data_IF_362811004843
#
_entry.id   IF_362811004843
#
_cell.length_a   1.000
_cell.length_b   1.000
_cell.length_c   1.000
_cell.angle_alpha   90.00
_cell.angle_beta   90.00
_cell.angle_gamma   90.00
#
_symmetry.space_group_name_H-M   'P 1'
#
loop_
_entity.id
_entity.type
_entity.pdbx_description
1 polymer ?
#
# COMPACT_ATOMS: atom_id res chain seq x y z
N UNK A 1 -0.45 -2.79 -24.33
CA UNK A 1 0.41 -1.79 -25.03
C UNK A 1 1.52 -1.35 -24.38
N UNK A 2 2.10 -1.98 -23.50
CA UNK A 2 2.82 -1.19 -22.46
C UNK A 2 4.53 -1.96 -22.86
N UNK A 3 4.70 -3.06 -23.65
CA UNK A 3 6.24 -3.51 -23.47
C UNK A 3 7.06 -2.79 -24.71
N UNK A 4 6.63 -1.88 -25.20
CA UNK A 4 7.34 -0.92 -26.53
C UNK A 4 8.13 0.25 -25.71
N UNK A 5 7.72 0.64 -24.71
CA UNK A 5 8.35 2.06 -24.22
C UNK A 5 9.03 1.46 -23.08
N UNK A 6 8.85 0.66 -22.16
CA UNK A 6 9.87 0.35 -21.33
C UNK A 6 11.64 -0.14 -21.42
N UNK A 7 11.45 -0.44 -23.00
CA UNK A 7 12.61 -1.39 -23.79
C UNK A 7 13.28 0.08 -24.62
N UNK A 8 13.14 1.11 -24.00
CA UNK A 8 13.54 2.52 -24.76
C UNK A 8 14.78 2.93 -23.94
N UNK A 9 15.96 3.14 -24.19
CA UNK A 9 17.71 3.70 -23.34
C UNK A 9 16.97 5.05 -22.67
N UNK A 10 15.77 5.92 -23.74
CA UNK A 10 15.48 7.01 -23.15
C UNK A 10 14.53 7.17 -21.70
N UNK A 11 13.87 5.97 -21.72
CA UNK A 11 12.42 5.65 -20.57
C UNK A 11 13.10 6.84 -19.77
N UNK A 12 14.40 6.72 -18.58
CA UNK A 12 14.65 7.06 -17.82
C UNK A 12 14.70 8.76 -17.61
N UNK A 13 15.44 9.42 -19.15
CA UNK A 13 15.40 10.41 -19.51
C UNK A 13 13.86 11.53 -19.63
N UNK A 14 12.76 10.67 -20.39
CA UNK A 14 11.74 10.90 -20.33
C UNK A 14 11.02 11.14 -19.19
N UNK A 15 10.89 10.23 -18.09
CA UNK A 15 10.52 10.52 -16.83
C UNK A 15 10.98 11.68 -16.02
N UNK A 16 12.67 11.62 -16.03
CA UNK A 16 13.05 12.77 -15.26
C UNK A 16 12.76 13.86 -15.96
N UNK A 17 12.33 14.27 -17.32
CA UNK A 17 12.15 15.26 -18.09
C UNK A 17 10.62 15.62 -17.62
N UNK A 18 9.59 14.53 -17.45
CA UNK A 18 8.32 14.69 -17.27
C UNK A 18 8.02 15.15 -15.81
N UNK A 19 8.71 14.89 -14.87
CA UNK A 19 8.83 15.13 -13.16
C UNK A 19 9.12 16.20 -13.12
N UNK A 20 9.97 17.24 -14.11
CA UNK A 20 10.75 18.12 -14.53
C UNK A 20 9.88 19.36 -14.68
N UNK A 21 9.15 18.48 -15.95
CA UNK A 21 8.24 20.18 -16.60
C UNK A 21 6.87 19.51 -16.09
N UNK A 22 6.74 19.17 -14.88
CA UNK A 22 5.47 18.71 -14.55
C UNK A 22 5.59 19.27 -12.40
N UNK A 23 6.71 20.35 -12.72
CA UNK A 23 6.84 20.96 -10.90
C UNK A 23 6.18 21.58 -10.21
N UNK A 24 5.74 21.70 -9.29
CA UNK A 24 4.75 23.00 -9.02
C UNK A 24 5.89 23.95 -8.54
N UNK A 25 5.55 25.40 -8.79
CA UNK A 25 6.88 26.50 -7.94
C UNK A 25 6.90 26.54 -6.32
N UNK A 26 7.65 26.45 -6.04
CA UNK A 26 8.31 26.08 -4.24
C UNK A 26 7.11 27.54 -3.63
N UNK A 27 6.68 26.70 -2.52
CA UNK A 27 6.12 27.91 -1.64
C UNK A 27 6.81 28.98 -0.87
N UNK A 28 6.24 29.90 -1.09
CA UNK A 28 6.56 30.81 -0.20
C UNK A 28 7.41 30.94 1.14
N UNK A 29 6.09 29.67 1.87
CA UNK A 29 6.48 29.25 3.30
C UNK A 29 5.85 27.68 3.25
N UNK A 30 7.01 27.09 3.82
CA UNK A 30 6.48 25.51 4.57
C UNK A 30 5.25 25.54 5.84
N UNK A 31 4.19 24.36 4.84
CA UNK A 31 3.16 24.53 5.81
C UNK A 31 4.04 23.87 7.25
N UNK A 32 3.43 24.93 8.69
CA UNK A 32 3.74 24.25 9.67
C UNK A 32 2.98 23.04 10.31
N UNK A 33 3.24 22.12 11.07
CA UNK A 33 2.44 20.99 11.74
C UNK A 33 2.43 20.81 12.84
N UNK A 34 1.47 20.70 13.83
CA UNK A 34 2.18 20.55 14.99
C UNK A 34 1.61 18.91 15.47
N UNK A 35 2.39 17.98 15.89
CA UNK A 35 2.19 16.70 15.38
C UNK A 35 2.32 16.26 17.28
N UNK A 36 1.27 15.73 17.72
CA UNK A 36 0.96 15.18 19.47
C UNK A 36 1.73 13.85 19.07
N UNK A 37 2.89 13.10 19.17
CA UNK A 37 3.17 10.99 19.02
C UNK A 37 2.94 10.83 20.09
N UNK A 38 3.02 11.48 21.49
CA UNK A 38 2.36 10.94 22.30
C UNK A 38 0.90 10.37 22.34
N UNK A 39 0.04 11.10 21.97
CA UNK A 39 -1.19 10.54 21.44
C UNK A 39 -1.42 9.25 20.33
N UNK A 40 -0.76 9.40 19.41
CA UNK A 40 -0.60 8.81 18.37
C UNK A 40 0.06 7.20 18.96
N UNK A 41 1.33 7.20 19.41
CA UNK A 41 1.78 5.99 20.86
C UNK A 41 0.79 5.13 21.77
N UNK A 42 -0.40 6.28 21.97
CA UNK A 42 -1.40 5.61 22.71
C UNK A 42 -1.92 5.32 21.90
N UNK A 43 -2.87 5.63 21.26
CA UNK A 43 -3.63 5.33 19.91
C UNK A 43 -3.15 3.83 19.45
N UNK A 44 -1.82 3.73 18.79
CA UNK A 44 -0.84 2.79 18.66
C UNK A 44 -1.09 1.56 19.12
N UNK A 45 -0.74 2.10 20.37
CA UNK A 45 -0.90 0.63 21.28
C UNK A 45 -2.42 -0.13 21.42
N UNK A 46 -3.36 0.64 21.71
CA UNK A 46 -4.72 0.26 22.20
C UNK A 46 -5.50 1.32 20.51
N UNK A 47 -5.60 0.66 19.74
CA UNK A 47 -6.38 1.72 18.57
C UNK A 47 -8.49 1.61 18.67
N UNK A 48 -8.56 0.61 19.70
CA UNK A 48 -10.02 1.24 20.16
C UNK A 48 -10.10 2.50 21.48
N UNK A 49 -8.94 2.77 21.62
CA UNK A 49 -9.41 4.27 22.31
C UNK A 49 -9.65 5.24 21.57
N UNK A 50 -9.37 5.49 20.74
CA UNK A 50 -9.79 6.32 19.64
C UNK A 50 -10.20 5.88 17.78
N UNK A 51 -11.47 5.12 17.80
CA UNK A 51 -12.46 4.33 16.83
C UNK A 51 -11.94 5.39 15.41
N UNK A 52 -11.70 6.40 15.94
CA UNK A 52 -11.72 7.55 14.83
C UNK A 52 -10.41 8.14 14.48
N UNK A 53 -9.70 7.43 14.84
CA UNK A 53 -7.73 7.42 14.22
C UNK A 53 -7.73 9.10 14.21
N UNK A 54 -8.33 9.61 15.09
CA UNK A 54 -8.40 11.37 14.87
C UNK A 54 -6.66 11.97 15.60
N UNK A 55 -5.99 11.08 16.34
CA UNK A 55 -4.74 11.16 17.23
C UNK A 55 -3.76 9.86 16.38
N UNK A 56 -4.10 9.64 15.25
CA UNK A 56 -2.75 8.86 14.39
C UNK A 56 -1.86 10.10 13.60
N UNK A 57 -0.68 10.32 13.65
CA UNK A 57 -0.14 10.89 13.27
C UNK A 57 -0.29 10.98 11.58
N UNK A 58 -0.69 9.95 10.57
CA UNK A 58 -1.59 10.34 9.30
C UNK A 58 -2.56 10.82 9.50
N UNK A 59 -3.52 10.94 10.36
CA UNK A 59 -4.39 11.78 10.54
C UNK A 59 -4.38 13.38 11.10
N UNK A 60 -3.44 13.55 11.82
CA UNK A 60 -2.46 14.56 12.00
C UNK A 60 -2.10 15.77 11.09
N UNK A 61 -1.17 14.76 10.43
CA UNK A 61 -0.37 15.36 9.03
C UNK A 61 -1.30 15.28 7.97
N UNK A 62 -2.61 14.67 7.81
CA UNK A 62 -3.68 14.78 7.24
C UNK A 62 -4.19 16.07 6.50
N UNK A 63 -5.19 15.78 5.68
CA UNK A 63 -5.84 17.40 5.32
C UNK A 63 -6.65 17.72 6.12
N UNK A 64 -7.16 17.05 7.03
CA UNK A 64 -8.22 17.45 7.55
C UNK A 64 -8.25 18.73 9.29
N UNK A 65 -6.91 18.52 9.45
CA UNK A 65 -6.93 19.01 10.81
C UNK A 65 -5.84 20.10 10.84
N UNK A 66 -5.37 20.77 9.62
CA UNK A 66 -4.33 21.49 9.75
C UNK A 66 -5.37 23.29 9.69
N UNK A 67 -4.91 24.01 10.62
CA UNK A 67 -5.54 24.69 11.33
C UNK A 67 -6.01 26.58 10.28
N UNK A 68 -5.57 25.78 9.34
CA UNK A 68 -5.73 26.79 8.50
C UNK A 68 -6.09 25.99 6.88
N UNK A 69 -7.14 26.49 6.58
CA UNK A 69 -8.12 26.06 5.32
C UNK A 69 -7.04 25.95 4.05
N UNK A 70 -6.42 27.05 3.92
CA UNK A 70 -5.42 27.39 2.90
C UNK A 70 -4.18 26.45 3.03
N UNK A 71 -3.81 25.81 4.02
CA UNK A 71 -2.86 25.23 3.61
C UNK A 71 -3.25 23.22 3.54
N UNK A 72 -4.19 23.11 3.71
CA UNK A 72 -4.86 22.31 2.98
C UNK A 72 -5.12 21.80 1.32
N UNK A 73 -4.90 22.91 0.48
CA UNK A 73 -4.93 22.63 -0.82
C UNK A 73 -3.17 22.99 -1.27
N UNK A 74 -2.20 23.35 0.00
CA UNK A 74 -0.79 23.11 -0.55
C UNK A 74 -0.28 21.54 -0.10
N UNK A 75 -0.51 20.77 0.51
CA UNK A 75 0.44 19.73 0.45
C UNK A 75 -0.58 18.41 -0.29
N UNK A 76 -2.21 18.66 -0.63
CA UNK A 76 -2.62 17.26 -1.42
C UNK A 76 -2.61 16.96 -2.70
N UNK A 77 -1.59 18.15 -3.63
CA UNK A 77 -1.27 18.04 -5.29
C UNK A 77 -0.13 18.92 -5.23
N UNK A 78 0.90 18.87 -4.79
CA UNK A 78 2.31 19.28 -4.58
C UNK A 78 3.02 18.53 -5.58
N UNK A 79 3.71 19.32 -6.98
CA UNK A 79 4.47 18.05 -7.42
C UNK A 79 5.73 18.83 -7.17
N UNK A 80 6.08 18.05 -5.90
CA UNK A 80 7.88 18.40 -5.38
C UNK A 80 8.42 18.66 -6.31
N UNK A 81 9.50 19.37 -6.59
CA UNK A 81 11.09 19.46 -7.06
C UNK A 81 11.78 18.84 -6.53
N UNK A 82 12.57 17.77 -6.86
CA UNK A 82 14.07 16.69 -6.89
C UNK A 82 14.47 17.66 -6.08
N UNK A 83 14.64 18.51 -5.84
CA UNK A 83 15.77 19.29 -4.71
C UNK A 83 15.13 19.56 -3.50
N UNK A 84 13.78 19.01 -3.46
CA UNK A 84 12.95 19.82 -2.03
C UNK A 84 13.04 18.41 -1.48
N UNK A 85 13.46 18.68 -0.10
CA UNK A 85 13.72 17.52 1.30
C UNK A 85 12.96 17.23 2.15
N UNK A 86 11.91 18.48 2.46
CA UNK A 86 10.59 18.72 3.59
C UNK A 86 9.50 19.35 2.28
N UNK A 87 8.44 18.26 3.17
CA UNK A 87 6.98 18.84 2.29
C UNK A 87 6.39 19.70 3.51
N UNK A 88 6.66 19.57 4.71
CA UNK A 88 6.32 20.52 5.85
C UNK A 88 7.05 20.35 7.04
N UNK A 89 7.39 21.49 7.84
CA UNK A 89 7.67 21.79 8.66
C UNK A 89 7.26 21.05 10.18
N UNK A 90 7.71 20.13 11.33
CA UNK A 90 7.23 19.73 12.19
C UNK A 90 7.17 20.09 13.61
N UNK A 91 6.41 20.16 14.74
CA UNK A 91 6.68 20.82 16.51
C UNK A 91 5.93 19.87 16.67
N UNK A 92 7.13 18.74 17.55
CA UNK A 92 6.54 17.91 18.08
C UNK A 92 5.87 18.36 19.04
N UNK A 93 4.30 18.42 19.81
CA UNK A 93 3.92 18.59 20.80
C UNK A 93 4.76 18.02 22.15
N UNK A 94 4.84 18.78 23.01
CA UNK A 94 5.91 18.60 24.41
C UNK A 94 6.96 17.90 24.27
N UNK A 95 7.64 17.86 23.24
CA UNK A 95 9.10 17.32 23.04
C UNK A 95 10.00 18.40 22.49
N UNK A 96 9.87 19.35 22.80
CA UNK A 96 10.87 20.63 22.63
C UNK A 96 11.29 20.55 21.30
N UNK A 97 11.41 19.69 20.16
CA UNK A 97 12.19 19.55 18.96
C UNK A 97 11.43 21.12 18.02
N UNK A 98 12.34 21.23 17.25
CA UNK A 98 12.12 22.78 16.44
C UNK A 98 12.97 21.97 15.33
N UNK A 99 11.78 21.76 13.98
CA UNK A 99 12.64 21.40 13.00
C UNK A 99 13.19 22.23 12.06
N UNK A 100 14.38 21.10 11.69
CA UNK A 100 15.90 21.39 11.01
C UNK A 100 15.54 20.54 9.98
N UNK A 101 14.53 19.64 9.33
CA UNK A 101 14.51 18.75 8.21
C UNK A 101 14.63 17.35 8.75
N UNK A 102 14.37 17.25 10.31
CA UNK A 102 14.63 15.78 11.32
C UNK A 102 13.17 15.44 11.58
N UNK A 103 12.35 16.02 12.02
CA UNK A 103 11.16 15.76 12.65
C UNK A 103 10.13 16.06 11.50
N UNK A 104 10.08 16.48 10.27
CA UNK A 104 9.64 15.58 8.31
C UNK A 104 10.00 13.92 8.70
N UNK A 105 11.03 13.74 8.47
CA UNK A 105 11.25 12.39 8.18
C UNK A 105 11.11 11.21 9.63
N UNK A 106 10.70 11.87 10.95
CA UNK A 106 10.01 10.77 12.04
C UNK A 106 8.72 11.11 11.89
N UNK A 107 7.91 11.95 11.08
CA UNK A 107 6.66 12.04 11.01
C UNK A 107 6.68 11.44 10.28
N UNK A 108 7.28 11.26 8.96
CA UNK A 108 6.89 10.14 7.61
C UNK A 108 7.31 8.64 7.84
N UNK A 109 8.52 8.28 9.04
CA UNK A 109 8.56 7.21 9.28
C UNK A 109 7.41 6.37 10.42
N UNK A 110 6.76 7.45 11.55
CA UNK A 110 5.54 6.84 11.92
C UNK A 110 4.45 7.07 11.33
N UNK A 111 4.02 7.75 10.10
CA UNK A 111 2.68 7.31 9.07
C UNK A 111 3.27 5.92 8.45
N UNK A 112 4.45 5.75 8.09
CA UNK A 112 4.40 4.65 7.35
C UNK A 112 4.21 3.63 8.17
N UNK A 113 4.70 3.85 9.62
CA UNK A 113 4.56 2.82 10.37
C UNK A 113 3.44 2.33 10.92
N UNK A 114 2.46 3.60 11.00
CA UNK A 114 0.65 3.43 11.48
C UNK A 114 0.03 2.76 10.11
N UNK A 115 0.78 2.87 9.06
CA UNK A 115 -0.18 2.72 7.89
C UNK A 115 0.10 0.93 7.69
N UNK A 116 1.53 0.55 7.83
CA UNK A 116 2.35 -0.88 7.53
C UNK A 116 3.32 -1.14 8.74
N UNK A 117 2.74 -1.49 9.72
CA UNK A 117 3.63 -2.00 11.60
C UNK A 117 4.52 -3.07 10.94
N UNK A 118 5.80 -2.73 11.11
CA UNK A 118 6.68 -3.70 11.47
C UNK A 118 6.94 -4.72 12.06
N UNK A 119 6.00 -4.73 13.12
CA UNK A 119 6.11 -6.04 14.05
C UNK A 119 4.84 -6.42 13.88
N UNK A 120 4.82 -7.90 13.92
CA UNK A 120 3.71 -9.10 13.56
C UNK A 120 2.87 -9.11 14.18
N UNK A 121 3.28 -8.61 15.79
CA UNK A 121 2.41 -9.08 16.83
C UNK A 121 1.35 -7.42 16.99
N UNK A 122 1.97 -6.55 16.66
CA UNK A 122 1.33 -4.99 16.78
C UNK A 122 -0.03 -5.01 16.18
N UNK A 123 -1.05 -4.25 16.66
CA UNK A 123 -2.42 -4.28 16.56
C UNK A 123 -2.33 -3.54 15.06
N UNK A 124 -2.70 -3.49 14.02
CA UNK A 124 -2.95 -2.51 12.77
C UNK A 124 -3.50 -1.07 13.13
N UNK A 125 -3.41 -0.12 12.98
CA UNK A 125 -4.21 1.18 14.25
C UNK A 125 -4.53 1.78 12.79
N UNK A 126 -4.24 1.68 11.45
CA UNK A 126 -5.07 2.55 10.91
C UNK A 126 -6.38 1.14 10.14
N UNK A 127 -7.56 1.53 9.66
CA UNK A 127 -8.57 0.58 9.10
C UNK A 127 -7.96 0.49 7.24
N UNK A 128 -7.19 1.37 6.92
CA UNK A 128 -6.95 1.19 5.54
C UNK A 128 -6.21 -0.10 4.84
N UNK A 129 -4.91 -0.74 5.48
CA UNK A 129 -4.81 -2.22 5.23
C UNK A 129 -4.91 -3.39 6.05
N UNK A 130 -4.54 -4.60 5.50
CA UNK A 130 -5.00 -5.45 6.40
C UNK A 130 -4.03 -6.19 6.12
N UNK A 131 -3.53 -6.97 7.01
CA UNK A 131 -2.58 -8.17 6.81
C UNK A 131 -3.07 -9.20 6.04
N UNK A 132 -1.90 -9.59 4.88
CA UNK A 132 -2.04 -10.45 4.05
C UNK A 132 -2.50 -12.03 5.17
N UNK A 133 -3.48 -12.89 4.56
CA UNK A 133 -3.19 -14.18 4.99
C UNK A 133 -2.28 -15.27 5.05
N UNK A 134 -1.27 -14.61 4.76
CA UNK A 134 0.03 -15.36 4.71
C UNK A 134 1.04 -15.06 6.06
N UNK A 135 0.74 -13.92 6.99
CA UNK A 135 1.34 -13.40 8.22
C UNK A 135 0.54 -14.89 9.60
N UNK A 136 -0.69 -15.60 9.38
CA UNK A 136 -0.62 -16.67 9.96
C UNK A 136 0.11 -17.94 10.29
N UNK A 137 0.93 -18.01 9.09
CA UNK A 137 1.36 -18.97 8.46
C UNK A 137 3.15 -19.16 8.99
N UNK A 138 3.25 -20.23 9.61
CA UNK A 138 5.03 -20.07 10.02
C UNK A 138 6.09 -20.28 8.95
N UNK A 139 5.84 -19.58 7.81
CA UNK A 139 7.12 -20.41 6.83
C UNK A 139 6.98 -19.62 5.41
N UNK A 140 7.63 -18.19 5.31
CA UNK A 140 8.48 -17.55 4.39
C UNK A 140 8.84 -16.27 4.93
N UNK A 141 9.51 -15.65 3.72
CA UNK A 141 10.08 -14.42 3.88
C UNK A 141 8.81 -13.29 3.45
N UNK A 142 7.93 -13.86 3.34
CA UNK A 142 6.33 -12.57 3.14
C UNK A 142 5.56 -12.32 4.30
N UNK A 143 6.17 -12.08 5.47
CA UNK A 143 5.31 -12.07 6.42
C UNK A 143 4.88 -11.10 6.97
N UNK A 144 5.12 -9.87 6.13
CA UNK A 144 5.03 -8.25 7.01
C UNK A 144 4.73 -8.05 5.89
N UNK A 145 3.41 -8.38 4.43
CA UNK A 145 3.18 -7.41 3.60
C UNK A 145 1.59 -7.47 4.10
N UNK A 146 1.08 -6.05 3.64
CA UNK A 146 0.01 -5.35 4.02
C UNK A 146 -0.82 -5.39 2.30
N UNK A 147 -2.41 -5.66 2.31
CA UNK A 147 -3.43 -5.36 0.60
C UNK A 147 -4.32 -4.28 1.50
N UNK A 148 -4.66 -3.57 0.94
CA UNK A 148 -5.66 -2.43 1.32
C UNK A 148 -7.25 -3.29 1.30
N UNK A 149 -7.60 -2.40 2.68
CA UNK A 149 -8.69 -3.47 3.73
C UNK A 149 -10.24 -2.87 2.45
N UNK A 150 -10.51 -4.18 1.94
CA UNK A 150 -11.83 -3.81 0.85
C UNK A 150 -13.04 -3.58 1.86
N UNK A 151 -13.05 -3.50 3.11
CA UNK A 151 -14.57 -2.99 3.87
C UNK A 151 -14.40 -1.33 4.24
N UNK A 152 -13.03 -0.54 3.84
CA UNK A 152 -12.61 0.63 4.20
C UNK A 152 -12.89 1.35 2.70
N UNK A 153 -14.23 2.11 3.02
CA UNK A 153 -14.71 3.05 1.75
C UNK A 153 -14.22 4.11 2.21
N UNK A 154 -13.14 4.85 2.89
CA UNK A 154 -12.49 6.44 3.22
C UNK A 154 -11.56 6.23 1.95
N UNK A 155 -12.35 6.49 0.58
CA UNK A 155 -11.48 6.85 -0.71
C UNK A 155 -10.65 8.08 -0.78
N UNK A 156 -10.71 9.08 0.56
CA UNK A 156 -10.02 10.35 0.56
C UNK A 156 -8.81 10.24 0.88
N UNK A 157 -9.13 9.08 2.12
CA UNK A 157 -7.74 9.34 2.92
C UNK A 157 -6.90 7.97 1.49
N UNK A 158 -7.69 7.07 1.16
CA UNK A 158 -6.29 6.20 0.34
C UNK A 158 -6.13 6.98 -0.86
N UNK A 159 -6.66 8.22 -1.32
CA UNK A 159 -6.26 9.19 -2.32
C UNK A 159 -4.64 9.85 -1.88
N UNK A 160 -5.17 10.28 -0.08
CA UNK A 160 -3.70 11.18 0.45
C UNK A 160 -2.87 10.32 0.67
N UNK A 161 -2.84 8.70 0.43
CA UNK A 161 -1.96 7.88 0.67
C UNK A 161 -1.40 7.27 -0.70
N UNK A 162 -1.92 7.88 -1.64
CA UNK A 162 -1.52 7.97 -3.18
C UNK A 162 -0.76 9.42 -3.14
N UNK A 163 -1.14 10.63 -2.89
CA UNK A 163 -0.33 11.68 -2.87
C UNK A 163 0.73 11.48 -2.36
N UNK A 164 1.32 11.41 -0.74
CA UNK A 164 2.28 10.64 0.04
C UNK A 164 3.22 9.89 -1.08
N UNK A 165 2.77 8.57 -1.58
CA UNK A 165 3.64 7.85 -2.58
C UNK A 165 3.91 8.66 -4.00
N UNK A 166 3.54 9.37 -4.47
CA UNK A 166 3.83 10.18 -5.45
C UNK A 166 5.00 11.19 -4.96
N UNK A 167 4.73 11.96 -3.87
CA UNK A 167 5.64 12.89 -3.01
C UNK A 167 6.55 12.53 -2.95
N UNK A 168 6.94 10.90 -2.57
CA UNK A 168 8.17 9.74 -2.06
C UNK A 168 8.52 10.05 -3.58
N UNK A 169 8.15 9.32 -4.48
CA UNK A 169 8.55 9.42 -5.72
C UNK A 169 9.55 10.36 -6.58
N UNK A 170 8.90 11.51 -6.30
CA UNK A 170 9.60 12.69 -7.15
C UNK A 170 10.92 13.35 -6.22
N UNK A 171 10.54 12.49 -4.79
CA UNK A 171 11.80 13.38 -4.00
C UNK A 171 12.87 12.26 -3.53
N UNK A 172 13.90 12.75 -2.50
CA UNK A 172 14.06 11.60 -1.96
C UNK A 172 13.93 11.19 -0.63
N UNK A 173 12.55 11.77 -0.34
CA UNK A 173 12.31 11.25 0.98
C UNK A 173 11.16 9.70 0.54
N UNK A 174 11.33 8.74 1.82
CA UNK A 174 10.78 7.52 1.84
C UNK A 174 9.29 7.29 2.47
N UNK A 175 8.88 6.74 1.79
CA UNK A 175 7.28 6.21 2.33
C UNK A 175 7.19 4.81 2.49
N UNK A 176 7.65 3.99 3.55
CA UNK A 176 7.76 2.76 3.75
C UNK A 176 6.26 2.16 3.82
N UNK A 177 6.19 1.58 2.77
CA UNK A 177 5.11 0.44 2.64
C UNK A 177 5.39 -0.77 2.19
N UNK A 178 4.79 -1.76 3.40
CA UNK A 178 5.03 -3.22 3.18
C UNK A 178 4.00 -3.93 2.49
N UNK A 179 3.91 -3.64 1.08
CA UNK A 179 2.71 -4.06 -0.20
C UNK A 179 3.66 -5.18 -0.83
N UNK A 180 2.39 -6.30 -1.24
CA UNK A 180 3.11 -7.18 -1.95
C UNK A 180 2.80 -6.52 -3.31
N UNK A 181 3.47 -7.83 -4.33
CA UNK A 181 3.90 -6.92 -5.80
C UNK A 181 2.24 -6.97 -6.74
N UNK A 182 1.30 -7.65 -5.85
CA UNK A 182 0.04 -7.85 -6.25
C UNK A 182 -0.32 -5.93 -6.24
N UNK A 183 -0.16 -5.12 -5.57
CA UNK A 183 -0.59 -4.14 -5.26
C UNK A 183 -0.01 -3.32 -5.81
N UNK A 184 1.22 -3.54 -6.12
CA UNK A 184 2.52 -2.60 -6.91
C UNK A 184 1.92 -2.78 -8.23
N UNK A 185 1.18 -4.15 -8.49
CA UNK A 185 1.27 -4.28 -10.38
C UNK A 185 -0.40 -3.15 -10.61
N UNK A 186 -0.75 -3.63 -9.68
CA UNK A 186 -2.45 -2.57 -10.04
C UNK A 186 -2.31 -0.82 -10.41
N UNK A 187 -1.17 -0.58 -9.07
CA UNK A 187 -1.03 0.28 -9.52
C UNK A 187 -0.19 1.25 -10.13
N UNK A 188 0.71 0.09 -11.11
CA UNK A 188 1.11 0.72 -11.88
C UNK A 188 0.44 0.13 -13.09
N UNK A 189 -0.80 -0.67 -13.26
CA UNK A 189 -1.33 -1.00 -14.38
C UNK A 189 -0.80 -2.20 -15.22
N UNK A 190 -0.03 -3.09 -14.57
CA UNK A 190 0.80 -4.14 -15.14
C UNK A 190 -0.46 -5.17 -14.82
N UNK A 191 -0.74 -6.51 -15.45
CA UNK A 191 -1.24 -7.53 -15.62
C UNK A 191 -0.91 -8.59 -14.02
N UNK A 192 -1.66 -8.93 -13.41
CA UNK A 192 -1.35 -9.90 -12.32
C UNK A 192 -1.76 -11.25 -11.97
N UNK A 193 -0.73 -11.97 -11.70
CA UNK A 193 -0.57 -13.72 -12.03
C UNK A 193 -1.13 -14.11 -10.46
N UNK A 194 -2.26 -14.90 -10.90
CA UNK A 194 -2.74 -15.52 -9.77
C UNK A 194 -1.55 -16.55 -9.23
N UNK A 195 -1.01 -17.41 -9.63
CA UNK A 195 -0.13 -18.34 -8.64
C UNK A 195 0.93 -17.68 -8.54
N UNK A 196 1.23 -16.40 -9.25
CA UNK A 196 2.95 -15.95 -8.75
C UNK A 196 2.79 -15.00 -7.60
N UNK A 197 1.49 -13.89 -8.06
CA UNK A 197 1.35 -12.44 -7.32
C UNK A 197 0.50 -12.81 -6.32
N UNK A 198 -0.71 -13.25 -6.39
CA UNK A 198 -1.87 -13.46 -5.21
C UNK A 198 -0.66 -14.30 -4.14
N UNK A 199 -0.17 -15.19 -4.65
CA UNK A 199 0.52 -16.63 -3.81
C UNK A 199 1.53 -15.38 -2.63
N UNK A 200 1.68 -14.82 -2.99
CA UNK A 200 2.18 -13.36 -1.68
C UNK A 200 1.22 -12.97 -0.40
N UNK A 201 -0.17 -13.20 -1.13
CA UNK A 201 -0.91 -13.07 -0.28
C UNK A 201 -1.88 -13.93 0.31
N UNK A 202 -2.10 -14.62 -0.11
CA UNK A 202 -2.38 -15.82 0.26
C UNK A 202 -2.01 -17.60 -0.76
N UNK A 203 -0.80 -18.18 -0.08
CA UNK A 203 -0.16 -19.01 -0.64
C UNK A 203 -1.45 -20.27 -0.33
N UNK A 204 -1.68 -20.54 0.65
CA UNK A 204 -3.10 -21.60 0.92
C UNK A 204 -3.72 -21.75 -0.02
N UNK A 205 -4.87 -20.68 0.08
CA UNK A 205 -5.33 -20.59 -1.25
C UNK A 205 -5.27 -20.90 -2.78
N UNK A 206 -4.18 -20.55 -3.13
CA UNK A 206 -3.37 -20.83 -4.23
C UNK A 206 -3.28 -22.27 -4.02
N UNK A 207 -2.39 -23.04 -3.37
CA UNK A 207 -2.51 -24.17 -3.61
C UNK A 207 -4.08 -25.34 -3.00
N UNK A 208 -4.98 -24.44 -2.17
CA UNK A 208 -5.94 -25.23 -2.34
C UNK A 208 -7.15 -25.43 -3.71
N UNK A 209 -6.85 -24.22 -4.46
CA UNK A 209 -7.20 -24.17 -5.68
C UNK A 209 -6.56 -25.27 -6.80
N UNK A 210 -5.26 -24.98 -6.65
CA UNK A 210 -4.35 -25.94 -7.56
C UNK A 210 -5.27 -27.42 -7.49
N UNK A 211 -5.29 -27.85 -6.39
CA UNK A 211 -5.62 -29.36 -5.67
C UNK A 211 -7.41 -29.93 -6.51
N UNK A 212 -8.01 -28.15 -6.43
CA UNK A 212 -9.75 -28.60 -6.45
C UNK A 212 -9.37 -28.89 -8.07
N UNK A 213 -8.69 -28.11 -8.57
CA UNK A 213 -8.36 -28.30 -10.39
C UNK A 213 -7.96 -29.91 -11.18
N UNK A 214 -7.06 -30.37 -10.13
CA UNK A 214 -6.23 -31.72 -10.54
C UNK A 214 -7.19 -32.86 -10.35
N UNK A 215 -7.44 -32.45 -9.19
CA UNK A 215 -8.33 -33.87 -8.38
C UNK A 215 -9.00 -34.19 -9.00
N UNK A 216 -9.37 -35.72 -8.87
CA UNK A 216 -10.34 -37.02 -10.00
C UNK A 216 -11.64 -36.67 -8.96
N UNK A 217 -12.86 -37.18 -9.69
CA UNK A 217 -13.88 -37.39 -8.82
C UNK A 217 -14.21 -37.39 -7.64
N UNK A 218 -13.46 -39.41 -7.74
CA UNK A 218 -14.09 -39.65 -6.39
C UNK A 218 -12.90 -39.17 -4.77
N UNK A 219 -12.12 -38.75 -5.27
CA UNK A 219 -11.50 -37.85 -4.02
C UNK A 219 -12.10 -36.40 -4.11
N UNK A 220 -12.82 -35.63 -5.14
CA UNK A 220 -13.61 -34.48 -4.61
C UNK A 220 -14.45 -35.04 -4.04
N UNK A 221 -15.15 -35.67 -4.02
CA UNK A 221 -16.75 -36.55 -3.56
C UNK A 221 -16.44 -36.48 -1.84
N UNK A 222 -15.29 -36.93 -1.75
CA UNK A 222 -14.42 -37.30 -0.40
C UNK A 222 -14.42 -35.93 0.44
N UNK A 223 -13.60 -34.91 -0.65
CA UNK A 223 -12.90 -33.70 0.57
C UNK A 223 -13.31 -32.78 0.29
N UNK A 224 -14.25 -32.34 -0.92
CA UNK A 224 -15.56 -31.37 -1.12
C UNK A 224 -16.51 -31.81 -0.86
N UNK A 225 -17.49 -32.64 -1.38
CA UNK A 225 -18.55 -32.76 -1.85
C UNK A 225 -19.73 -32.05 -1.24
N UNK A 226 -19.69 -32.28 -0.19
CA UNK A 226 -20.57 -31.59 1.15
C UNK A 226 -20.31 -30.41 1.77
N UNK A 227 -19.25 -30.03 1.90
CA UNK A 227 -18.90 -28.80 2.60
C UNK A 227 -18.23 -27.44 2.06
N UNK A 228 -17.79 -27.52 0.56
CA UNK A 228 -17.30 -26.42 -0.82
C UNK A 228 -18.89 -26.15 -0.94
N UNK A 229 -18.99 -24.81 -0.43
CA UNK A 229 -19.95 -24.01 -0.72
C UNK A 229 -19.72 -22.60 -1.75
N UNK A 230 -20.30 -21.89 -2.79
CA UNK A 230 -20.32 -21.01 -3.33
C UNK A 230 -19.87 -19.99 -2.53
N UNK A 231 -18.78 -19.86 -2.01
CA UNK A 231 -18.70 -18.33 -1.00
C UNK A 231 -16.99 -18.91 -0.73
N UNK A 232 -16.21 -17.49 -0.52
CA UNK A 232 -14.69 -17.20 -0.42
C UNK A 232 -14.68 -16.57 1.17
N UNK A 233 -13.74 -16.47 1.43
CA UNK A 233 -13.17 -15.59 2.26
C UNK A 233 -12.23 -14.23 1.87
N UNK A 234 -12.92 -13.24 1.88
CA UNK A 234 -11.72 -11.93 1.51
C UNK A 234 -10.81 -11.71 2.46
N UNK A 235 -9.75 -10.75 1.89
CA UNK A 235 -8.94 -10.51 2.91
C UNK A 235 -8.92 -9.43 4.25
N UNK A 236 -10.23 -8.94 4.41
CA UNK A 236 -10.66 -8.64 6.09
C UNK A 236 -11.56 -9.42 6.19
N UNK A 237 -11.20 -10.76 6.52
CA UNK A 237 -12.29 -11.60 6.66
C UNK A 237 -13.63 -12.29 6.37
N UNK A 238 -14.31 -11.39 5.93
CA UNK A 238 -15.34 -11.68 5.35
C UNK A 238 -15.81 -12.50 4.65
N UNK A 239 -16.87 -13.49 4.73
CA UNK A 239 -17.33 -14.53 3.91
C UNK A 239 -18.32 -13.75 2.77
N UNK A 240 -18.23 -14.53 1.86
CA UNK A 240 -18.65 -13.46 0.49
C UNK A 240 -19.49 -14.34 -0.33
N UNK A 241 -20.75 -14.44 -1.23
CA UNK A 241 -21.20 -15.41 -1.84
C UNK A 241 -20.26 -14.90 -2.98
N UNK A 242 -20.38 -15.82 -3.98
CA UNK A 242 -19.79 -15.88 -5.35
C UNK A 242 -20.64 -15.96 -6.08
N UNK A 243 -22.15 -16.54 -5.74
CA UNK A 243 -23.09 -16.28 -6.79
C UNK A 243 -24.22 -16.10 -5.72
N UNK A 244 -25.79 -15.55 -6.13
CA UNK A 244 -26.87 -15.75 -5.20
C UNK A 244 -26.80 -16.85 -4.48
N UNK A 245 -27.42 -16.64 -2.95
CA UNK A 245 -27.37 -17.92 -2.40
C UNK A 245 -26.30 -19.04 -2.00
N UNK A 246 -25.06 -18.58 -2.24
CA UNK A 246 -24.24 -19.33 -2.71
C UNK A 246 -23.59 -20.20 -1.19
N UNK A 247 -24.04 -19.44 -0.39
CA UNK A 247 -23.59 -20.23 1.14
C UNK A 247 -24.54 -21.61 1.53
N UNK A 248 -25.22 -21.40 0.48
CA UNK A 248 -26.36 -22.89 0.76
C UNK A 248 -26.39 -23.45 -0.53
N UNK A 249 -25.49 -23.42 -1.61
CA UNK A 249 -25.08 -24.04 -2.82
C UNK A 249 -23.65 -24.74 -2.81
N UNK A 250 -24.25 -26.30 -3.01
CA UNK A 250 -22.76 -26.86 -2.94
C UNK A 250 -22.41 -27.16 -4.01
N UNK A 251 -20.61 -26.95 -4.33
CA UNK A 251 -20.20 -26.92 -5.58
C UNK A 251 -20.11 -28.71 -6.14
N UNK A 252 -20.36 -28.59 -7.25
CA UNK A 252 -19.83 -30.22 -7.57
C UNK A 252 -19.07 -30.12 -8.32
N UNK A 253 -18.72 -31.27 -8.60
CA UNK A 253 -16.97 -31.66 -9.22
C UNK A 253 -16.86 -31.21 -10.61
N UNK A 254 -18.20 -30.98 -11.38
CA UNK A 254 -18.39 -30.16 -12.78
C UNK A 254 -18.19 -29.39 -13.03
N UNK A 255 -18.46 -28.44 -11.72
CA UNK A 255 -19.01 -26.87 -11.53
C UNK A 255 -17.46 -26.44 -10.83
N UNK A 256 -16.52 -27.42 -10.28
CA UNK A 256 -14.98 -26.57 -9.84
C UNK A 256 -14.55 -25.90 -10.49
N UNK A 257 -14.18 -26.09 -11.81
CA UNK A 257 -13.84 -24.76 -12.66
C UNK A 257 -14.21 -23.09 -13.06
N UNK A 258 -15.47 -23.32 -12.73
CA UNK A 258 -16.36 -22.40 -12.69
C UNK A 258 -16.18 -21.69 -11.45
N UNK A 259 -16.35 -22.68 -10.39
CA UNK A 259 -16.07 -22.14 -8.62
C UNK A 259 -14.38 -21.56 -8.70
N UNK A 260 -13.43 -22.04 -9.18
CA UNK A 260 -12.15 -21.50 -9.07
C UNK A 260 -12.06 -20.30 -9.95
N UNK A 261 -12.75 -19.93 -10.88
CA UNK A 261 -12.48 -18.95 -11.68
C UNK A 261 -13.61 -17.74 -10.88
N UNK A 262 -14.46 -17.91 -10.39
CA UNK A 262 -15.39 -16.91 -9.73
C UNK A 262 -14.06 -16.80 -8.20
N UNK A 263 -13.79 -17.63 -7.69
CA UNK A 263 -13.09 -17.49 -6.35
C UNK A 263 -11.82 -15.99 -7.12
N UNK A 264 -10.84 -16.68 -7.80
CA UNK A 264 -10.21 -16.01 -8.32
C UNK A 264 -10.29 -14.07 -8.97
N UNK A 265 -11.53 -14.54 -9.37
CA UNK A 265 -12.25 -12.92 -9.98
C UNK A 265 -12.18 -12.36 -8.68
N UNK A 266 -12.84 -12.90 -7.26
CA UNK A 266 -13.59 -12.01 -6.07
C UNK A 266 -12.12 -11.73 -5.39
N UNK A 267 -11.06 -12.68 -5.08
CA UNK A 267 -10.20 -12.21 -4.56
C UNK A 267 -9.14 -11.32 -5.19
N UNK A 268 -8.66 -11.33 -6.60
CA UNK A 268 -8.01 -10.34 -7.51
C UNK A 268 -8.80 -9.17 -7.40
N UNK A 269 -9.72 -8.89 -7.46
CA UNK A 269 -10.53 -7.41 -7.37
C UNK A 269 -11.27 -6.76 -5.98
N UNK A 270 -11.02 -7.63 -5.06
CA UNK A 270 -11.92 -7.39 -4.14
C UNK A 270 -11.42 -5.86 -3.28
N UNK A 271 -10.32 -5.02 -3.83
CA UNK A 271 -10.09 -4.10 -3.47
C UNK A 271 -9.39 -2.64 -4.55
N UNK A 272 -10.12 -3.49 -5.51
CA UNK A 272 -10.13 -2.15 -6.70
C UNK A 272 -10.62 -1.03 -6.53
N UNK A 273 -11.28 -0.50 -5.50
CA UNK A 273 -12.12 0.64 -5.29
C UNK A 273 -10.58 1.40 -4.33
N UNK A 274 -10.30 0.25 -3.75
CA UNK A 274 -9.37 1.21 -2.90
C UNK A 274 -7.78 1.32 -3.53
N UNK A 275 -8.16 0.52 -4.53
CA UNK A 275 -6.84 0.93 -5.13
C UNK A 275 -6.82 2.26 -6.40
N UNK A 276 -7.86 2.21 -6.76
CA UNK A 276 -8.48 3.17 -7.96
C UNK A 276 -8.42 4.42 -7.19
N UNK A 277 -8.22 4.52 -5.76
CA UNK A 277 -8.58 5.80 -4.89
C UNK A 277 -6.95 6.33 -4.94
N UNK A 278 -6.11 4.60 -4.32
CA UNK A 278 -4.50 5.45 -4.30
C UNK A 278 -3.95 5.85 -5.79
N UNK A 279 -4.70 5.08 -6.63
CA UNK A 279 -3.94 5.18 -7.83
C UNK A 279 -4.62 6.66 -8.42
N UNK A 280 -5.56 6.85 -8.44
CA UNK A 280 -6.16 8.48 -8.44
C UNK A 280 -5.38 9.92 -7.35
N UNK A 281 -4.67 9.39 -6.42
CA UNK A 281 -4.15 10.00 -5.34
C UNK A 281 -2.54 10.55 -5.80
N UNK A 282 -1.93 8.97 -6.68
CA UNK A 282 -0.75 9.28 -7.23
C UNK A 282 -0.58 10.38 -8.31
N UNK A 283 -1.51 10.15 -9.62
CA UNK A 283 -1.75 10.75 -10.55
C UNK A 283 -1.75 12.47 -10.29
N UNK A 284 -2.63 12.98 -9.09
CA UNK A 284 -2.93 13.99 -8.97
C UNK A 284 -1.17 15.08 -8.91
N UNK A 285 -0.55 14.11 -8.24
CA UNK A 285 1.22 14.25 -8.00
C UNK A 285 2.28 13.83 -9.43
N UNK A 286 1.98 12.65 -9.47
CA UNK A 286 2.93 12.03 -10.44
C UNK A 286 2.02 12.02 -11.94
N UNK A 287 2.69 12.63 -12.97
CA UNK A 287 1.74 12.46 -14.49
C UNK A 287 1.88 10.77 -14.81
N UNK A 288 0.30 10.86 -15.61
CA UNK A 288 0.19 9.43 -16.31
C UNK A 288 1.42 8.72 -17.40
N UNK A 289 1.70 10.01 -17.99
CA UNK A 289 3.20 9.16 -18.63
C UNK A 289 4.65 8.37 -17.77
N UNK A 290 4.63 9.23 -16.56
CA UNK A 290 5.61 8.72 -15.65
C UNK A 290 4.98 7.30 -15.07
N UNK A 291 4.27 7.38 -14.87
CA UNK A 291 3.09 5.83 -14.47
C UNK A 291 3.28 4.74 -15.13
N UNK A 292 3.06 5.27 -16.62
CA UNK A 292 3.16 4.15 -17.94
C UNK A 292 4.44 3.62 -18.17
N UNK A 293 5.70 3.97 -18.36
CA UNK A 293 6.96 4.12 -18.12
C UNK A 293 7.53 3.40 -17.30
N UNK A 294 7.31 3.33 -15.87
CA UNK A 294 7.71 2.44 -14.96
C UNK A 294 7.10 1.02 -14.67
N UNK A 295 8.11 0.38 -14.38
CA UNK A 295 7.53 -1.29 -13.48
C UNK A 295 7.42 -0.91 -12.42
N UNK A 296 6.37 -2.05 -12.08
CA UNK A 296 5.81 -1.91 -10.57
C UNK A 296 7.01 -2.35 -9.69
N UNK A 297 8.36 -3.17 -9.96
CA UNK A 297 9.35 -3.02 -8.95
C UNK A 297 10.23 -1.54 -8.70
N UNK A 298 10.07 -0.29 -10.38
CA UNK A 298 10.91 0.93 -10.10
C UNK A 298 9.76 1.99 -9.32
N UNK A 299 8.61 1.70 -9.32
CA UNK A 299 7.26 2.14 -8.98
C UNK A 299 7.53 2.19 -7.70
N UNK A 300 7.51 0.76 -6.84
CA UNK A 300 7.62 0.73 -5.66
C UNK A 300 9.59 0.84 -5.05
N UNK A 301 10.80 0.40 -6.01
CA UNK A 301 12.08 1.25 -5.44
C UNK A 301 11.74 2.91 -5.19
N UNK A 302 11.03 3.84 -6.10
CA UNK A 302 11.04 5.23 -5.92
C UNK A 302 10.01 5.41 -4.79
N UNK A 303 9.22 4.86 -4.48
CA UNK A 303 8.64 5.16 -3.41
C UNK A 303 9.12 4.81 -1.35
N UNK A 304 9.00 3.80 -1.48
CA UNK A 304 10.14 2.67 -0.66
C UNK A 304 11.34 2.59 -0.53
N UNK A 305 12.18 3.32 -1.62
CA UNK A 305 13.55 2.84 -1.47
C UNK A 305 13.93 1.56 -1.64
N UNK A 306 15.21 1.26 -1.91
CA UNK A 306 15.95 -0.02 -2.25
C UNK A 306 15.68 -0.83 -0.99
N UNK A 307 14.83 -2.41 -1.18
CA UNK A 307 14.89 -3.19 -0.06
C UNK A 307 16.00 -3.91 0.00
N UNK A 308 16.96 -3.61 -0.59
CA UNK A 308 18.35 -4.65 -0.19
C UNK A 308 19.41 -3.39 0.19
N UNK A 309 19.77 -3.24 0.95
CA UNK A 309 20.78 -2.76 1.32
C UNK A 309 22.26 -3.62 1.68
N UNK A 310 22.72 -3.37 0.20
CA UNK A 310 23.92 -3.95 0.32
C UNK A 310 25.12 -3.49 1.27
N UNK A 311 26.26 -4.63 1.68
CA UNK A 311 27.25 -4.14 2.83
C UNK A 311 27.99 -2.39 2.19
N UNK A 312 28.33 -2.92 0.16
CA UNK A 312 28.71 -1.71 0.02
C UNK A 312 28.33 -0.17 -0.24
N UNK A 313 26.86 -0.38 0.16
CA UNK A 313 26.02 1.29 0.19
C UNK A 313 26.13 1.46 1.69
N UNK A 314 25.72 0.33 2.85
CA UNK A 314 26.38 0.76 3.69
C UNK A 314 28.14 1.41 4.91
N UNK A 315 28.60 1.05 3.57
CA UNK A 315 30.05 0.91 4.21
C UNK A 315 30.46 2.83 3.32
N UNK A 316 29.52 2.89 2.41
CA UNK A 316 29.27 4.87 1.39
C UNK A 316 28.69 5.46 2.19
N UNK A 317 28.06 5.12 3.43
CA UNK A 317 27.06 5.95 4.29
C UNK A 317 27.76 6.36 5.56
N UNK A 318 28.60 5.08 5.76
CA UNK A 318 29.37 5.35 7.07
C UNK A 318 30.64 6.25 7.65
N UNK A 319 30.59 7.65 7.36
CA UNK A 319 31.95 8.19 8.16
C UNK A 319 32.24 7.35 9.86
N UNK A 320 32.87 6.62 10.30
CA UNK A 320 33.78 6.74 11.19
C UNK A 320 34.49 8.02 11.25
N UNK A 321 34.22 8.50 12.78
CA UNK A 321 35.03 9.40 13.45
C UNK A 321 35.93 8.45 14.56
N UNK A 322 37.64 9.33 13.96
CA UNK A 322 38.53 8.92 15.16
C UNK A 322 38.47 9.11 16.26
#
# INVERSE_FOLDING_TARGET
MKPFLLLSEHSTAIVTHCLRSSESTAPQTLPKLYINRHLAREHRNNPALDPSCRNTVFTQVGPHRAPCQMCIGLLLSRRWPLSYSQWWECEFITEGICDNGGGFRDSLSDVSEELCPSSGDAPVPLPFFVRTSNQGNSSSDTRDTYVPNPSCNDFPKYEWIGQLMGAALRSKELLILALPALVWKQLAGEEVSWSKDFATVDLELVKLLEVLEGVDREAFEVMFGRELTYTTVLSDQRVVELIPNGSSTVVRYEDRKEFIRLVQKARLEESKEQIAAIRAGLLRVVPQPVLDLLTWQQLERKVCGDPVITMDKLQNFSKYQD
#
